data_IF_356797655492
#
_entry.id   IF_356797655492
#
_cell.length_a   1.000
_cell.length_b   1.000
_cell.length_c   1.000
_cell.angle_alpha   90.00
_cell.angle_beta   90.00
_cell.angle_gamma   90.00
#
_symmetry.space_group_name_H-M   'P 1'
#
loop_
_entity.id
_entity.type
_entity.pdbx_description
1 polymer ?
#
# COMPACT_ATOMS: atom_id res chain seq x y z
N UNK A 1 50.31 -30.60 0.43
CA UNK A 1 49.69 -30.32 -1.42
C UNK A 1 48.47 -30.35 -1.17
N UNK A 2 47.47 -29.46 -0.41
CA UNK A 2 46.17 -29.33 -0.45
C UNK A 2 45.24 -28.10 -0.58
N UNK A 3 46.01 -27.34 -1.64
CA UNK A 3 45.39 -26.08 -1.42
C UNK A 3 44.76 -25.44 -2.94
N UNK A 4 45.05 -26.82 -4.27
CA UNK A 4 43.93 -25.91 -5.46
C UNK A 4 42.94 -26.12 -5.26
N UNK A 5 42.01 -26.91 -4.18
CA UNK A 5 40.50 -27.07 -4.32
C UNK A 5 39.93 -26.03 -3.71
N UNK A 6 40.52 -25.20 -2.61
CA UNK A 6 39.86 -23.89 -2.12
C UNK A 6 40.06 -23.11 -3.13
N UNK A 7 41.17 -22.46 -3.91
CA UNK A 7 41.15 -21.33 -4.62
C UNK A 7 40.22 -21.57 -5.99
N UNK A 8 40.13 -23.27 -6.13
CA UNK A 8 38.96 -23.10 -7.19
C UNK A 8 37.69 -22.92 -6.77
N UNK A 9 37.28 -23.34 -5.61
CA UNK A 9 35.71 -23.42 -5.41
C UNK A 9 35.35 -21.88 -4.76
N UNK A 10 36.04 -21.06 -4.53
CA UNK A 10 36.58 -20.02 -4.20
C UNK A 10 36.36 -18.91 -5.43
N UNK A 11 36.62 -19.25 -6.57
CA UNK A 11 36.52 -18.12 -7.55
C UNK A 11 35.29 -19.37 -8.36
N UNK A 12 35.10 -20.12 -8.42
CA UNK A 12 33.78 -20.85 -8.69
C UNK A 12 32.54 -20.76 -8.50
N UNK A 13 32.57 -20.44 -7.18
CA UNK A 13 31.36 -19.55 -6.09
C UNK A 13 31.63 -18.14 -6.52
N UNK A 14 32.77 -17.15 -6.47
CA UNK A 14 32.47 -15.96 -6.49
C UNK A 14 32.63 -15.49 -7.80
N UNK A 15 33.02 -15.81 -8.73
CA UNK A 15 32.43 -15.42 -10.26
C UNK A 15 31.07 -15.44 -10.99
N UNK A 16 29.92 -16.27 -10.06
CA UNK A 16 28.62 -16.08 -10.15
C UNK A 16 28.26 -15.58 -9.26
N UNK A 17 28.16 -15.03 -8.04
CA UNK A 17 27.78 -14.38 -7.14
C UNK A 17 27.90 -12.85 -7.73
N UNK A 18 29.41 -12.59 -7.54
CA UNK A 18 29.49 -11.37 -8.17
C UNK A 18 28.90 -10.51 -9.64
N UNK A 19 28.93 -11.51 -10.74
CA UNK A 19 28.15 -11.17 -12.34
C UNK A 19 26.23 -11.54 -11.55
N UNK A 20 25.93 -11.95 -11.00
CA UNK A 20 24.42 -11.71 -10.48
C UNK A 20 24.64 -10.75 -9.30
N UNK A 21 25.25 -10.08 -8.97
CA UNK A 21 25.09 -8.83 -8.18
C UNK A 21 25.35 -7.60 -8.56
N UNK A 22 26.40 -8.24 -9.67
CA UNK A 22 26.24 -6.43 -10.76
C UNK A 22 24.93 -6.58 -11.67
N UNK A 23 24.43 -7.69 -12.06
CA UNK A 23 23.13 -8.00 -13.00
C UNK A 23 21.84 -6.99 -11.83
N UNK A 24 21.44 -7.68 -10.81
CA UNK A 24 20.85 -6.86 -9.54
C UNK A 24 21.32 -5.71 -9.73
N UNK A 25 22.05 -4.99 -9.18
CA UNK A 25 22.62 -3.85 -9.52
C UNK A 25 22.25 -2.34 -10.63
N UNK A 26 22.44 -3.26 -11.91
CA UNK A 26 22.29 -2.58 -13.15
C UNK A 26 20.23 -2.63 -13.27
N UNK A 27 19.73 -3.75 -12.61
CA UNK A 27 18.15 -4.05 -12.81
C UNK A 27 17.33 -3.02 -12.21
N UNK A 28 18.04 -2.98 -10.84
CA UNK A 28 17.50 -1.50 -9.74
C UNK A 28 17.75 -0.19 -10.36
N UNK A 29 18.69 -0.35 -10.96
CA UNK A 29 18.76 1.23 -11.43
C UNK A 29 18.15 1.20 -12.52
N UNK A 30 17.71 0.22 -13.23
CA UNK A 30 16.81 0.41 -14.67
C UNK A 30 15.31 0.45 -14.29
N UNK A 31 15.09 -0.46 -12.98
CA UNK A 31 13.54 -0.47 -12.40
C UNK A 31 13.25 1.19 -11.73
N UNK A 32 14.15 1.90 -11.39
CA UNK A 32 13.99 3.03 -10.50
C UNK A 32 13.86 3.59 -11.66
N UNK A 33 14.48 4.18 -12.43
CA UNK A 33 14.36 4.80 -13.88
C UNK A 33 13.02 5.14 -14.72
N UNK A 34 13.19 3.88 -14.83
CA UNK A 34 11.54 3.22 -15.20
C UNK A 34 10.63 3.89 -14.87
N UNK A 35 10.23 3.23 -13.45
CA UNK A 35 8.72 3.62 -12.47
C UNK A 35 8.98 5.39 -12.31
N UNK A 36 10.05 6.10 -12.26
CA UNK A 36 10.27 7.42 -12.26
C UNK A 36 9.46 8.07 -13.38
N UNK A 37 10.18 7.73 -14.42
CA UNK A 37 9.86 8.12 -16.16
C UNK A 37 8.22 7.78 -16.22
N UNK A 38 7.71 6.70 -15.62
CA UNK A 38 6.58 6.28 -16.07
C UNK A 38 5.44 6.76 -15.10
N UNK A 39 5.88 7.47 -13.83
CA UNK A 39 4.35 8.22 -13.37
C UNK A 39 4.95 9.39 -13.48
N UNK A 40 5.72 10.34 -14.00
CA UNK A 40 5.72 11.82 -14.00
C UNK A 40 5.34 11.61 -15.83
N UNK A 41 5.48 9.87 -16.27
CA UNK A 41 4.93 10.21 -17.96
C UNK A 41 3.49 10.01 -17.65
N UNK A 42 3.04 9.18 -16.74
CA UNK A 42 1.52 9.07 -16.71
C UNK A 42 0.91 10.16 -15.85
N UNK A 43 1.65 11.24 -14.93
CA UNK A 43 1.05 12.25 -14.49
C UNK A 43 0.68 13.52 -15.87
N UNK A 44 1.72 13.52 -16.29
CA UNK A 44 1.19 14.27 -18.46
C UNK A 44 0.29 13.95 -19.07
N UNK A 45 0.50 12.36 -18.84
CA UNK A 45 -0.84 12.08 -20.09
C UNK A 45 -2.43 12.05 -19.22
N UNK A 46 -1.98 11.94 -17.74
CA UNK A 46 -3.20 12.29 -16.72
C UNK A 46 -4.19 14.25 -17.47
N UNK A 47 -3.23 14.76 -17.05
CA UNK A 47 -3.00 16.01 -17.29
C UNK A 47 -4.01 16.62 -18.60
N UNK A 48 -3.19 16.06 -19.48
CA UNK A 48 -3.91 15.84 -21.31
C UNK A 48 -5.04 15.46 -21.32
N UNK A 49 -5.23 14.47 -21.00
CA UNK A 49 -6.26 13.79 -20.64
C UNK A 49 -7.51 14.89 -20.24
N UNK A 50 -7.38 15.04 -19.15
CA UNK A 50 -8.32 15.65 -18.30
C UNK A 50 -8.42 17.05 -19.12
N UNK A 51 -7.65 17.66 -19.97
CA UNK A 51 -7.98 18.79 -20.54
C UNK A 51 -8.48 18.43 -21.78
N UNK A 52 -8.54 17.67 -22.78
CA UNK A 52 -9.28 17.20 -23.64
C UNK A 52 -10.36 16.78 -23.38
N UNK A 53 -10.47 16.31 -22.16
CA UNK A 53 -12.18 16.07 -21.47
C UNK A 53 -12.79 17.27 -20.89
N UNK A 54 -12.04 18.46 -21.12
CA UNK A 54 -12.59 19.79 -20.61
C UNK A 54 -12.97 19.69 -19.05
N UNK A 55 -12.37 18.90 -18.41
CA UNK A 55 -12.61 18.59 -16.71
C UNK A 55 -11.09 19.29 -16.24
N UNK A 56 -10.79 20.01 -16.99
CA UNK A 56 -9.42 20.60 -16.07
C UNK A 56 -9.40 22.10 -15.45
N UNK A 57 -10.38 22.61 -16.29
CA UNK A 57 -10.83 23.87 -16.03
C UNK A 57 -12.25 24.27 -15.68
N UNK A 58 -12.99 23.32 -14.98
CA UNK A 58 -14.51 23.04 -14.48
C UNK A 58 -13.92 23.24 -13.36
N UNK A 59 -14.16 24.03 -12.53
CA UNK A 59 -13.86 23.76 -10.73
C UNK A 59 -14.66 22.67 -10.16
N UNK A 60 -14.01 21.98 -9.63
CA UNK A 60 -14.49 20.85 -9.36
C UNK A 60 -15.96 21.04 -8.16
N UNK A 61 -15.33 21.87 -7.56
CA UNK A 61 -16.40 22.60 -6.44
C UNK A 61 -17.63 22.99 -6.66
N UNK A 62 -17.84 23.39 -7.92
CA UNK A 62 -18.94 23.68 -8.49
C UNK A 62 -19.84 22.63 -9.28
N UNK A 63 -19.36 21.59 -9.59
CA UNK A 63 -20.29 20.12 -10.23
C UNK A 63 -20.38 19.36 -9.15
N UNK A 64 -19.65 19.04 -8.35
CA UNK A 64 -19.72 18.05 -7.65
C UNK A 64 -20.85 18.49 -6.57
N UNK A 65 -22.57 18.32 -6.68
CA UNK A 65 -23.51 18.45 -6.08
C UNK A 65 -23.02 17.71 -4.47
N UNK A 66 -22.96 19.11 -3.15
CA UNK A 66 -22.66 18.03 -2.09
C UNK A 66 -23.21 16.25 -2.01
N UNK A 67 -22.34 15.55 -1.62
CA UNK A 67 -22.91 14.14 -1.75
C UNK A 67 -23.85 13.93 -0.68
N UNK A 68 -25.33 13.09 -1.22
CA UNK A 68 -26.33 13.67 -0.39
C UNK A 68 -26.26 13.09 1.12
N UNK A 69 -25.21 12.54 1.82
CA UNK A 69 -24.89 12.27 2.83
C UNK A 69 -23.42 13.24 3.93
N UNK A 70 -23.62 14.35 3.12
CA UNK A 70 -23.00 15.44 3.72
C UNK A 70 -23.75 16.42 4.43
N UNK A 71 -23.49 16.48 5.91
CA UNK A 71 -24.30 17.30 7.10
C UNK A 71 -22.79 18.25 7.46
N UNK A 72 -23.85 19.47 6.70
CA UNK A 72 -22.80 21.03 7.31
C UNK A 72 -23.75 21.89 7.82
N UNK A 73 -22.70 22.73 8.04
CA UNK A 73 -23.28 24.23 8.81
C UNK A 73 -23.73 25.31 7.62
N UNK A 74 -24.88 25.39 6.87
CA UNK A 74 -25.52 26.67 5.29
C UNK A 74 -24.46 27.93 5.87
N UNK A 75 -23.81 27.91 5.22
CA UNK A 75 -22.62 29.26 4.85
C UNK A 75 -23.03 29.92 3.42
N UNK A 76 -23.18 31.48 3.80
CA UNK A 76 -23.63 31.42 2.18
C UNK A 76 -21.64 31.58 1.49
N UNK A 77 -21.52 31.34 0.27
CA UNK A 77 -20.48 31.50 0.03
C UNK A 77 -20.06 32.69 -0.33
N UNK A 78 -18.53 33.58 0.05
CA UNK A 78 -18.41 35.10 -0.55
C UNK A 78 -18.35 34.92 -1.89
N UNK A 79 -18.16 34.27 -2.67
CA UNK A 79 -17.94 34.19 -4.15
C UNK A 79 -19.40 34.56 -5.14
N UNK A 80 -20.06 33.16 -4.62
CA UNK A 80 -21.33 32.77 -5.23
C UNK A 80 -22.40 33.07 -5.10
N UNK A 81 -22.63 33.55 -3.50
CA UNK A 81 -23.91 33.98 -2.94
C UNK A 81 -25.00 32.52 -2.88
N UNK A 82 -24.24 31.37 -2.87
CA UNK A 82 -25.01 30.26 -3.15
C UNK A 82 -24.95 29.56 -1.33
N UNK A 83 -26.01 28.97 -0.97
CA UNK A 83 -26.11 27.93 0.05
C UNK A 83 -24.70 26.66 -0.14
N UNK A 84 -23.90 27.31 0.45
CA UNK A 84 -22.87 25.96 0.78
C UNK A 84 -22.77 25.27 2.22
N UNK A 85 -22.65 24.01 2.00
CA UNK A 85 -22.15 23.75 3.43
C UNK A 85 -20.49 23.40 3.72
N UNK A 86 -20.18 24.32 4.17
CA UNK A 86 -18.96 24.72 4.64
C UNK A 86 -18.72 23.89 6.38
N UNK A 87 -17.82 23.07 6.22
CA UNK A 87 -17.00 22.51 7.47
C UNK A 87 -15.57 22.50 7.14
N UNK A 88 -14.96 23.29 8.88
CA UNK A 88 -13.63 23.30 8.92
C UNK A 88 -13.00 22.39 8.70
N UNK A 89 -12.09 22.23 7.51
CA UNK A 89 -11.08 21.53 6.79
C UNK A 89 -10.05 20.79 8.12
N UNK A 90 -9.52 21.53 9.52
CA UNK A 90 -8.58 21.43 10.47
C UNK A 90 -9.70 20.19 11.71
N UNK A 91 -10.92 20.30 11.59
CA UNK A 91 -11.42 19.66 12.58
C UNK A 91 -11.95 18.17 11.87
N UNK A 92 -12.21 18.30 10.59
CA UNK A 92 -11.58 16.42 9.76
C UNK A 92 -10.47 16.20 10.15
N UNK A 93 -9.63 16.64 9.62
CA UNK A 93 -8.20 16.50 9.54
C UNK A 93 -8.10 15.56 11.03
N UNK A 94 -8.28 16.44 11.97
CA UNK A 94 -7.72 15.75 13.37
C UNK A 94 -8.81 14.72 13.71
N UNK A 95 -10.35 15.13 13.38
CA UNK A 95 -10.91 13.16 13.65
C UNK A 95 -10.34 12.34 12.94
N UNK A 96 -9.98 12.43 11.37
CA UNK A 96 -9.40 11.42 11.05
C UNK A 96 -8.19 10.95 11.10
N UNK A 97 -7.15 11.89 11.61
CA UNK A 97 -6.14 11.71 11.95
C UNK A 97 -5.80 10.60 13.19
N UNK A 98 -6.87 11.14 14.35
CA UNK A 98 -6.74 10.93 15.60
C UNK A 98 -8.16 9.31 15.62
N UNK A 99 -8.63 8.94 14.89
CA UNK A 99 -9.35 7.82 14.74
C UNK A 99 -8.63 6.75 13.59
N UNK A 100 -8.59 7.48 12.24
CA UNK A 100 -8.20 6.38 11.30
C UNK A 100 -6.58 6.04 11.39
N UNK A 101 -5.73 6.61 11.49
CA UNK A 101 -4.38 6.35 11.98
C UNK A 101 -3.97 5.24 13.02
N UNK A 102 -4.65 5.35 14.19
CA UNK A 102 -4.56 4.57 15.21
C UNK A 102 -5.14 2.93 15.26
N UNK A 103 -6.35 2.98 14.07
CA UNK A 103 -7.11 1.90 13.54
C UNK A 103 -5.90 0.98 12.85
N UNK A 104 -5.77 2.00 11.33
CA UNK A 104 -4.69 1.43 10.30
C UNK A 104 -3.32 1.05 10.92
N UNK A 105 -2.64 1.38 12.14
CA UNK A 105 -1.71 1.19 12.67
C UNK A 105 -1.95 -0.08 13.38
N UNK A 106 -2.98 -0.44 14.37
CA UNK A 106 -3.28 -1.70 15.06
C UNK A 106 -3.33 -2.61 14.54
N UNK A 107 -4.24 -2.48 12.87
CA UNK A 107 -4.37 -3.64 12.09
C UNK A 107 -3.10 -3.86 11.67
N UNK A 108 -2.60 -3.17 10.86
CA UNK A 108 -1.09 -3.22 10.44
C UNK A 108 0.25 -4.26 11.44
N UNK A 109 0.27 -3.53 13.31
CA UNK A 109 0.74 -4.45 14.01
C UNK A 109 0.25 -5.59 13.97
N UNK A 110 -0.92 -6.15 13.77
CA UNK A 110 -1.79 -7.37 14.36
C UNK A 110 -1.37 -8.11 12.95
N UNK A 111 -1.65 -7.78 11.51
CA UNK A 111 -0.86 -8.79 10.44
C UNK A 111 0.79 -8.94 10.36
N UNK A 112 1.39 -7.83 10.90
CA UNK A 112 2.62 -8.18 11.52
C UNK A 112 2.96 -9.04 12.65
N UNK A 113 2.37 -8.85 13.30
CA UNK A 113 2.47 -10.10 14.42
C UNK A 113 2.26 -11.51 14.07
N UNK A 114 1.28 -12.03 13.32
CA UNK A 114 0.70 -12.89 12.60
C UNK A 114 1.73 -13.49 11.75
N UNK A 115 2.45 -12.59 10.98
CA UNK A 115 3.30 -12.79 9.93
C UNK A 115 5.00 -13.65 10.39
N UNK A 116 5.07 -12.94 12.11
CA UNK A 116 6.15 -13.65 12.95
C UNK A 116 5.85 -14.58 13.04
N UNK A 117 4.35 -15.05 13.88
CA UNK A 117 4.07 -16.13 14.20
C UNK A 117 4.33 -17.38 12.74
N UNK A 118 3.91 -17.26 12.00
CA UNK A 118 4.03 -17.65 10.15
C UNK A 118 5.85 -18.09 10.30
N UNK A 119 6.19 -17.22 10.28
CA UNK A 119 7.67 -17.34 10.32
C UNK A 119 8.09 -18.78 10.87
N UNK A 120 7.88 -17.90 12.52
CA UNK A 120 8.52 -19.44 13.13
C UNK A 120 7.93 -20.69 13.40
N UNK A 121 6.87 -20.44 12.59
CA UNK A 121 6.09 -21.86 12.71
C UNK A 121 6.58 -22.69 11.21
N UNK A 122 6.63 -21.69 10.14
CA UNK A 122 7.65 -21.73 9.24
C UNK A 122 9.29 -22.84 9.54
N UNK A 123 9.76 -21.57 10.30
CA UNK A 123 11.23 -22.38 10.80
C UNK A 123 10.97 -23.84 11.51
N UNK A 124 10.40 -23.82 12.58
CA UNK A 124 9.61 -24.88 12.77
C UNK A 124 9.21 -26.09 12.16
N UNK A 125 8.54 -25.85 11.05
CA UNK A 125 8.25 -27.20 9.90
C UNK A 125 9.57 -27.26 9.25
N UNK A 126 10.59 -26.33 9.03
CA UNK A 126 12.11 -26.89 8.50
C UNK A 126 12.88 -27.62 9.47
N UNK A 127 12.89 -27.21 10.93
CA UNK A 127 13.73 -28.03 11.48
C UNK A 127 13.76 -29.58 11.72
N UNK A 128 11.87 -30.21 11.03
CA UNK A 128 11.83 -31.49 11.06
C UNK A 128 11.98 -31.92 9.55
N UNK A 129 13.16 -32.47 9.46
CA UNK A 129 14.17 -32.96 8.62
C UNK A 129 13.27 -33.79 7.44
N UNK A 130 12.35 -34.90 8.04
CA UNK A 130 11.59 -35.86 7.42
C UNK A 130 10.25 -35.64 6.83
N UNK A 131 9.50 -33.91 6.95
CA UNK A 131 8.16 -33.70 6.65
C UNK A 131 8.20 -33.59 5.09
N UNK A 132 7.16 -34.37 4.60
CA UNK A 132 6.58 -34.46 2.73
C UNK A 132 6.38 -32.78 2.90
N UNK A 133 6.87 -32.78 1.56
CA UNK A 133 6.79 -31.49 0.61
C UNK A 133 5.60 -30.56 0.68
N UNK A 134 4.45 -31.09 0.77
CA UNK A 134 3.08 -30.45 1.02
C UNK A 134 2.81 -29.79 2.59
N UNK A 135 3.71 -30.19 3.36
CA UNK A 135 3.38 -29.43 5.11
C UNK A 135 4.44 -28.54 4.84
N UNK A 136 5.51 -28.44 4.41
CA UNK A 136 6.43 -27.28 3.80
C UNK A 136 5.75 -25.74 3.39
N UNK A 137 4.23 -26.55 2.72
CA UNK A 137 3.31 -25.52 1.77
C UNK A 137 2.36 -25.00 2.78
N UNK A 138 1.86 -25.75 4.30
CA UNK A 138 0.98 -25.37 4.76
C UNK A 138 1.03 -23.67 5.71
N UNK A 139 2.41 -23.44 6.30
CA UNK A 139 2.33 -22.11 6.55
C UNK A 139 2.28 -20.98 5.74
N UNK A 140 2.69 -21.11 4.49
CA UNK A 140 2.48 -20.26 3.58
C UNK A 140 1.13 -19.74 2.74
N UNK A 141 0.41 -21.30 3.07
CA UNK A 141 -1.24 -20.95 2.60
C UNK A 141 -1.77 -20.53 3.66
N UNK A 142 -2.10 -20.70 4.94
CA UNK A 142 -2.45 -20.40 6.12
C UNK A 142 -2.43 -18.56 6.34
N UNK A 143 -1.12 -18.16 5.68
CA UNK A 143 -0.56 -16.81 5.91
C UNK A 143 -1.36 -15.94 4.92
N UNK A 144 -1.25 -16.93 3.31
CA UNK A 144 -2.42 -15.82 2.10
C UNK A 144 -3.64 -15.54 2.55
N UNK A 145 -4.09 -17.02 3.26
CA UNK A 145 -5.23 -16.67 3.58
C UNK A 145 -6.04 -15.99 4.85
N UNK A 146 -4.72 -15.41 5.59
CA UNK A 146 -5.29 -14.97 6.87
C UNK A 146 -5.14 -13.32 6.17
N UNK A 147 -4.03 -12.99 5.48
CA UNK A 147 -3.69 -11.88 4.68
C UNK A 147 -5.22 -10.98 3.96
N UNK A 148 -5.23 -12.38 3.31
CA UNK A 148 -6.59 -11.84 2.32
C UNK A 148 -7.69 -12.17 3.14
N UNK A 149 -8.09 -12.63 4.41
CA UNK A 149 -9.01 -12.32 5.13
C UNK A 149 -9.11 -11.00 5.73
N UNK A 150 -8.12 -10.85 6.46
CA UNK A 150 -7.42 -9.42 7.04
C UNK A 150 -8.02 -8.18 5.97
N UNK A 151 -7.30 -8.21 4.83
CA UNK A 151 -7.61 -6.86 3.87
C UNK A 151 -9.24 -7.05 3.55
N UNK A 152 -10.09 -8.17 3.33
CA UNK A 152 -11.74 -7.57 3.28
C UNK A 152 -11.95 -7.12 4.61
N UNK A 153 -11.79 -7.47 6.10
CA UNK A 153 -11.75 -6.90 7.14
C UNK A 153 -11.74 -5.72 7.27
N UNK A 154 -10.61 -5.02 6.76
CA UNK A 154 -9.66 -3.71 6.62
C UNK A 154 -10.53 -2.78 6.12
N UNK A 155 -11.05 -3.29 4.87
CA UNK A 155 -11.70 -2.77 3.94
C UNK A 155 -13.84 -2.44 4.20
N UNK A 156 -13.76 -3.14 5.15
CA UNK A 156 -15.19 -2.93 5.38
C UNK A 156 -14.41 -1.93 6.80
N UNK A 157 -13.90 -2.15 7.16
CA UNK A 157 -13.65 -1.29 8.61
C UNK A 157 -13.63 0.40 7.25
N UNK A 158 -12.61 0.31 6.80
CA UNK A 158 -12.00 1.92 6.48
C UNK A 158 -13.27 2.07 5.66
N UNK A 159 -14.41 1.37 4.90
CA UNK A 159 -15.83 1.89 4.17
C UNK A 159 -16.54 2.44 5.58
N UNK A 160 -16.74 1.47 7.24
CA UNK A 160 -17.62 2.22 7.90
C UNK A 160 -16.95 3.42 8.62
N UNK A 161 -15.72 3.32 8.64
CA UNK A 161 -15.07 4.74 9.12
C UNK A 161 -15.72 5.90 7.75
N UNK A 162 -15.07 6.05 6.82
CA UNK A 162 -15.04 6.88 5.57
C UNK A 162 -16.96 7.29 6.00
N UNK A 163 -17.76 6.01 6.37
CA UNK A 163 -18.95 6.57 6.49
C UNK A 163 -19.53 7.17 7.30
N UNK A 164 -18.90 6.94 8.43
CA UNK A 164 -19.13 7.38 9.93
C UNK A 164 -18.70 8.96 9.98
N UNK A 165 -16.79 9.14 9.36
CA UNK A 165 -16.75 10.50 8.89
C UNK A 165 -17.50 11.05 8.09
N UNK A 166 -18.72 10.92 7.49
CA UNK A 166 -19.48 11.80 6.93
C UNK A 166 -21.08 11.55 7.34
N UNK A 167 -21.64 10.49 8.48
CA UNK A 167 -22.52 10.59 9.43
C UNK A 167 -22.75 11.46 10.28
N UNK A 168 -21.01 11.87 10.96
CA UNK A 168 -20.60 12.69 12.54
C UNK A 168 -20.84 13.94 11.86
N UNK A 169 -20.70 14.20 10.57
CA UNK A 169 -20.26 15.63 10.24
C UNK A 169 -21.57 16.02 9.22
#
# INVERSE_FOLDING_TARGET
THVPNFALFFILDFFPQTSRDICCVVFAFFNVIWATLFLEGWKRRGAELAYKWGTLDTPAEFIEEPRPQYRGVKRISPVTNCEELHYPPWKRLLFQSCVSLPICMSCLCFVFIVMLACFELQEFVLSIRELPRLVRFFPKILLAIIVSSCDEVYRKIAYWLNDMGILTF
#
